data_IF_377170735894
#
_entry.id   IF_377170735894
#
_cell.length_a   1.000
_cell.length_b   1.000
_cell.length_c   1.000
_cell.angle_alpha   90.00
_cell.angle_beta   90.00
_cell.angle_gamma   90.00
#
_symmetry.space_group_name_H-M   'P 1'
#
loop_
_entity.id
_entity.type
_entity.pdbx_description
1 polymer ?
#
# COMPACT_ATOMS: atom_id res chain seq x y z
N UNK A 1 -78.79 27.12 59.30
CA UNK A 1 -79.08 25.57 58.65
C UNK A 1 -79.51 25.69 57.47
N UNK A 2 -78.51 25.37 56.68
CA UNK A 2 -78.90 25.19 55.20
C UNK A 2 -77.44 24.47 55.10
N UNK A 3 -77.46 23.89 54.40
CA UNK A 3 -76.14 23.08 53.42
C UNK A 3 -76.51 23.01 52.36
N UNK A 4 -75.24 24.13 51.42
CA UNK A 4 -75.29 23.92 50.30
C UNK A 4 -74.36 22.79 49.53
N UNK A 5 -74.65 21.95 48.46
CA UNK A 5 -73.70 21.32 47.86
C UNK A 5 -73.79 21.83 46.69
N UNK A 6 -72.31 21.76 46.60
CA UNK A 6 -71.23 22.34 45.43
C UNK A 6 -71.60 21.24 44.27
N UNK A 7 -72.09 21.18 43.25
CA UNK A 7 -71.85 20.17 42.59
C UNK A 7 -70.70 20.46 41.62
N UNK A 8 -70.09 20.01 41.12
CA UNK A 8 -68.59 20.05 40.88
C UNK A 8 -69.33 19.85 39.16
N UNK A 9 -69.55 20.30 37.90
CA UNK A 9 -69.40 20.13 36.51
C UNK A 9 -68.04 19.56 36.30
N UNK A 10 -67.62 18.33 36.11
CA UNK A 10 -67.05 17.69 35.06
C UNK A 10 -66.99 17.40 33.33
N UNK A 11 -65.71 19.10 33.34
CA UNK A 11 -65.63 18.94 31.75
C UNK A 11 -64.96 18.35 31.51
N UNK A 12 -65.48 17.21 30.46
CA UNK A 12 -65.28 16.12 29.48
C UNK A 12 -64.73 16.73 28.47
N UNK A 13 -62.74 16.84 28.39
CA UNK A 13 -62.61 17.49 27.29
C UNK A 13 -62.43 15.79 26.23
N UNK A 14 -62.74 16.06 24.76
CA UNK A 14 -62.36 14.95 24.31
C UNK A 14 -60.84 14.90 24.22
N UNK A 15 -60.18 13.60 24.31
CA UNK A 15 -58.94 13.15 23.71
C UNK A 15 -58.80 13.42 21.91
N UNK A 16 -58.36 14.18 21.56
CA UNK A 16 -57.79 14.05 20.58
C UNK A 16 -56.55 13.29 20.65
N UNK A 17 -56.25 12.11 20.59
CA UNK A 17 -55.04 11.54 20.41
C UNK A 17 -54.94 12.03 18.57
N UNK A 18 -53.45 13.36 18.97
CA UNK A 18 -52.96 13.77 18.66
C UNK A 18 -51.60 12.80 17.93
N UNK A 19 -52.08 12.25 16.60
CA UNK A 19 -50.84 11.14 16.23
C UNK A 19 -50.33 12.00 15.03
N UNK A 20 -49.03 11.82 16.38
CA UNK A 20 -47.64 12.67 15.81
C UNK A 20 -47.33 11.49 14.73
N UNK A 21 -47.06 12.48 13.38
CA UNK A 21 -46.34 11.90 12.19
C UNK A 21 -45.32 10.91 12.63
N UNK A 22 -45.34 9.81 12.08
CA UNK A 22 -44.00 9.07 12.29
C UNK A 22 -43.03 9.15 10.52
N UNK A 23 -42.34 10.79 11.20
CA UNK A 23 -41.72 11.08 10.11
C UNK A 23 -40.68 11.14 9.92
N UNK A 24 -39.87 10.61 11.17
CA UNK A 24 -38.46 10.51 11.20
C UNK A 24 -37.60 9.27 10.90
N UNK A 25 -37.87 8.12 10.11
CA UNK A 25 -37.39 7.34 10.05
C UNK A 25 -37.36 7.05 8.71
N UNK A 26 -38.49 7.23 7.65
CA UNK A 26 -38.35 7.61 6.26
C UNK A 26 -37.46 8.28 5.74
N UNK A 27 -37.85 9.64 5.90
CA UNK A 27 -37.30 10.64 5.70
C UNK A 27 -35.80 10.99 6.01
N UNK A 28 -35.13 10.05 6.85
CA UNK A 28 -33.91 10.21 7.51
C UNK A 28 -33.53 9.43 6.68
N UNK A 29 -34.10 8.34 5.89
CA UNK A 29 -33.54 7.03 4.66
C UNK A 29 -33.41 7.49 3.93
N UNK A 30 -34.71 8.40 3.58
CA UNK A 30 -34.52 8.99 2.17
C UNK A 30 -33.12 10.10 1.74
N UNK A 31 -32.95 11.18 2.93
CA UNK A 31 -32.11 11.70 2.38
C UNK A 31 -30.41 11.17 2.66
N UNK A 32 -30.25 10.01 3.75
CA UNK A 32 -29.17 9.24 3.42
C UNK A 32 -29.06 8.80 2.07
N UNK A 33 -30.29 8.24 1.23
CA UNK A 33 -30.23 7.78 -0.23
C UNK A 33 -30.09 8.54 -1.18
N UNK A 34 -30.28 9.84 -0.59
CA UNK A 34 -30.09 10.99 -1.50
C UNK A 34 -28.94 11.30 -1.11
N UNK A 35 -28.01 11.68 0.17
CA UNK A 35 -26.52 11.78 0.10
C UNK A 35 -25.88 10.93 -0.62
N UNK A 36 -25.90 9.70 -0.74
CA UNK A 36 -25.45 8.67 -1.35
C UNK A 36 -25.30 8.67 -3.07
N UNK A 37 -25.89 9.02 -3.99
CA UNK A 37 -26.45 9.02 -5.14
C UNK A 37 -24.82 9.63 -6.14
N UNK A 38 -24.10 10.57 -5.24
CA UNK A 38 -22.97 10.58 -5.67
C UNK A 38 -21.80 9.86 -5.47
N UNK A 39 -21.08 9.28 -6.42
CA UNK A 39 -20.15 8.16 -6.72
C UNK A 39 -18.80 9.28 -6.13
N UNK A 40 -18.31 8.73 -4.93
CA UNK A 40 -16.71 9.69 -4.53
C UNK A 40 -15.51 8.89 -5.08
N UNK A 41 -14.31 9.47 -5.73
CA UNK A 41 -13.11 9.27 -6.17
C UNK A 41 -12.80 7.73 -5.39
N UNK A 42 -13.03 8.02 -4.12
CA UNK A 42 -12.52 7.19 -3.01
C UNK A 42 -12.93 5.78 -3.57
N UNK A 43 -14.37 5.77 -3.38
CA UNK A 43 -15.61 4.72 -3.52
C UNK A 43 -15.27 4.03 -5.28
N UNK A 44 -14.72 4.58 -6.08
CA UNK A 44 -14.64 3.83 -7.20
C UNK A 44 -13.42 3.38 -7.23
N UNK A 45 -12.30 3.66 -6.56
CA UNK A 45 -10.84 3.18 -6.55
C UNK A 45 -11.40 1.87 -5.58
N UNK A 46 -11.81 1.75 -4.19
CA UNK A 46 -12.05 0.83 -3.47
C UNK A 46 -12.87 -0.21 -4.58
N UNK A 47 -13.80 -0.11 -4.72
CA UNK A 47 -15.28 -0.90 -5.73
C UNK A 47 -13.64 -1.46 -7.32
N UNK A 48 -13.04 -1.08 -7.72
CA UNK A 48 -12.06 -1.06 -8.76
C UNK A 48 -11.10 -2.40 -8.21
N UNK A 49 -10.46 -1.68 -7.12
CA UNK A 49 -9.49 -2.91 -6.22
C UNK A 49 -9.98 -3.33 -5.82
N UNK A 50 -11.06 -3.82 -5.05
CA UNK A 50 -12.26 -5.00 -4.88
C UNK A 50 -12.35 -5.94 -5.52
N UNK A 51 -12.57 -5.66 -7.26
CA UNK A 51 -12.41 -6.45 -8.28
C UNK A 51 -11.76 -6.93 -9.07
N UNK A 52 -10.74 -6.53 -8.54
CA UNK A 52 -9.23 -7.01 -9.31
C UNK A 52 -8.06 -7.47 -8.22
N UNK A 53 -8.34 -7.77 -6.57
CA UNK A 53 -7.22 -8.55 -5.91
C UNK A 53 -7.82 -10.04 -5.89
N UNK A 54 -7.13 -10.54 -6.36
CA UNK A 54 -7.50 -12.30 -6.25
C UNK A 54 -7.66 -12.82 -4.43
N UNK A 55 -8.18 -11.88 -4.16
CA UNK A 55 -8.80 -12.83 -2.62
C UNK A 55 -8.77 -13.96 -2.38
N UNK A 56 -9.55 -14.71 -3.15
CA UNK A 56 -9.38 -16.44 -2.81
C UNK A 56 -7.90 -16.90 -2.76
N UNK A 57 -7.02 -16.61 -3.69
CA UNK A 57 -6.11 -16.69 -3.89
C UNK A 57 -4.76 -16.06 -2.26
N UNK A 58 -5.00 -14.92 -2.02
CA UNK A 58 -4.16 -14.51 -0.71
C UNK A 58 -4.90 -14.91 0.59
N UNK A 59 -6.43 -15.69 0.63
CA UNK A 59 -7.08 -16.21 2.19
C UNK A 59 -6.40 -17.74 2.10
N UNK A 60 -6.10 -18.53 0.89
CA UNK A 60 -5.88 -19.60 1.17
C UNK A 60 -4.38 -19.75 1.52
N UNK A 61 -3.08 -18.86 1.46
CA UNK A 61 -1.80 -18.63 1.70
C UNK A 61 -1.89 -18.63 3.18
N UNK A 62 -3.06 -17.94 3.52
CA UNK A 62 -2.97 -17.28 5.27
C UNK A 62 -3.52 -18.19 6.01
N UNK A 63 -4.63 -18.50 5.58
CA UNK A 63 -5.51 -19.73 6.01
C UNK A 63 -4.42 -20.78 6.79
N UNK A 64 -3.58 -21.40 6.62
CA UNK A 64 -2.91 -22.36 7.60
C UNK A 64 -2.11 -21.20 9.07
N UNK A 65 -2.46 -19.94 8.73
CA UNK A 65 -1.50 -19.10 9.91
C UNK A 65 -2.56 -18.80 10.40
N UNK A 66 -3.69 -18.47 10.24
CA UNK A 66 -5.22 -17.62 10.99
C UNK A 66 -5.81 -18.74 11.56
N UNK A 67 -5.44 -18.53 12.47
CA UNK A 67 -6.06 -19.61 13.84
C UNK A 67 -7.39 -19.07 13.83
N UNK A 68 -8.36 -20.14 14.00
CA UNK A 68 -9.70 -20.24 14.04
C UNK A 68 -9.55 -20.72 16.03
N UNK A 69 -9.65 -19.99 16.99
CA UNK A 69 -9.46 -20.16 18.21
C UNK A 69 -10.74 -20.57 18.65
N UNK A 70 -10.93 -22.18 18.92
CA UNK A 70 -11.99 -23.02 19.36
C UNK A 70 -12.39 -22.42 20.46
N UNK A 71 -11.41 -22.05 21.28
CA UNK A 71 -11.61 -21.32 23.29
C UNK A 71 -11.51 -20.26 23.08
N UNK A 72 -12.52 -19.27 23.44
CA UNK A 72 -11.97 -17.63 24.01
C UNK A 72 -13.36 -16.85 22.46
N UNK A 73 -12.77 -15.54 22.68
CA UNK A 73 -13.13 -14.96 21.43
C UNK A 73 -13.03 -15.15 20.25
N UNK A 74 -13.94 -15.23 19.01
CA UNK A 74 -13.82 -15.83 17.70
C UNK A 74 -12.70 -14.93 17.38
N UNK A 75 -11.87 -15.59 16.27
CA UNK A 75 -11.23 -14.88 15.43
C UNK A 75 -11.92 -13.68 14.70
N UNK A 76 -11.90 -12.26 14.12
CA UNK A 76 -11.98 -11.76 13.42
C UNK A 76 -12.24 -12.15 11.74
N UNK A 77 -13.49 -12.29 11.07
CA UNK A 77 -13.03 -13.05 9.49
C UNK A 77 -11.40 -12.23 8.86
N UNK A 78 -11.03 -13.42 7.97
CA UNK A 78 -9.71 -13.11 7.57
C UNK A 78 -9.86 -11.87 6.01
N UNK A 79 -10.86 -12.29 6.01
CA UNK A 79 -10.75 -11.02 4.61
C UNK A 79 -11.04 -9.74 4.64
N UNK A 80 -11.61 -9.25 6.31
CA UNK A 80 -12.11 -8.31 6.20
C UNK A 80 -10.63 -8.02 6.79
N UNK A 81 -10.08 -8.71 7.84
CA UNK A 81 -8.93 -8.22 8.43
C UNK A 81 -7.85 -7.82 7.02
N UNK A 82 -7.77 -8.86 5.89
CA UNK A 82 -7.04 -8.47 5.31
C UNK A 82 -7.11 -7.00 4.49
N UNK A 83 -8.36 -7.02 3.98
CA UNK A 83 -9.25 -5.57 3.53
C UNK A 83 -9.02 -4.24 4.60
N UNK A 84 -9.18 -4.15 6.25
CA UNK A 84 -8.41 -3.35 6.67
C UNK A 84 -7.10 -3.29 6.73
N UNK A 85 -5.86 -3.81 6.53
CA UNK A 85 -4.78 -4.31 6.09
C UNK A 85 -4.52 -3.05 4.46
N UNK A 86 -5.44 -3.74 4.27
CA UNK A 86 -4.61 -2.63 2.66
C UNK A 86 -5.57 -1.17 2.64
N UNK A 87 -6.40 -1.00 3.30
CA UNK A 87 -6.81 0.45 3.37
C UNK A 87 -5.62 1.43 4.46
N UNK A 88 -4.98 0.91 5.61
CA UNK A 88 -4.00 0.74 6.15
C UNK A 88 -3.00 1.67 4.50
N UNK A 89 -2.37 0.73 4.10
CA UNK A 89 -1.54 0.78 3.10
C UNK A 89 -1.80 2.21 2.19
N UNK A 90 -3.00 1.82 1.14
CA UNK A 90 -3.74 2.95 0.45
C UNK A 90 -4.33 4.66 1.07
N UNK A 91 -4.19 4.43 2.45
CA UNK A 91 -4.28 5.78 3.31
C UNK A 91 -3.06 6.13 4.09
N UNK A 92 -2.17 5.21 4.32
CA UNK A 92 -0.83 5.74 5.41
C UNK A 92 -1.63 5.93 6.64
N UNK A 93 -2.74 5.19 7.03
CA UNK A 93 -3.02 5.02 8.23
C UNK A 93 -2.03 4.31 9.26
N UNK A 94 -2.08 4.76 10.83
CA UNK A 94 -1.39 3.74 11.75
C UNK A 94 -2.40 3.03 12.33
N UNK A 95 -2.51 1.70 13.47
CA UNK A 95 -3.48 0.80 13.62
C UNK A 95 -4.50 1.66 14.36
N UNK A 96 -4.17 2.78 15.34
CA UNK A 96 -5.35 3.89 16.03
C UNK A 96 -6.31 4.18 14.99
N UNK A 97 -5.07 4.87 14.20
CA UNK A 97 -5.88 5.93 12.87
C UNK A 97 -7.21 5.47 12.23
N UNK A 98 -6.70 4.01 11.68
CA UNK A 98 -7.27 2.88 11.49
C UNK A 98 -8.85 2.71 11.77
N UNK A 99 -8.89 2.25 12.83
CA UNK A 99 -9.85 1.98 13.56
C UNK A 99 -10.64 3.53 13.48
N UNK A 100 -10.01 4.52 13.78
CA UNK A 100 -10.97 5.58 14.05
C UNK A 100 -11.65 5.84 12.40
N UNK A 101 -10.99 5.76 11.69
CA UNK A 101 -11.34 5.91 10.03
C UNK A 101 -12.82 4.79 9.93
N UNK A 102 -12.53 4.06 9.96
CA UNK A 102 -13.81 2.79 10.06
C UNK A 102 -14.93 3.67 10.56
N UNK A 103 -14.91 3.89 11.65
CA UNK A 103 -16.24 4.65 12.31
C UNK A 103 -16.52 6.01 11.39
N UNK A 104 -15.27 6.97 11.21
CA UNK A 104 -15.85 8.24 10.37
C UNK A 104 -16.07 8.49 9.01
N UNK A 105 -15.65 7.07 8.45
CA UNK A 105 -15.67 6.90 6.69
C UNK A 105 -16.79 5.80 6.44
N UNK A 106 -17.38 6.38 5.34
CA UNK A 106 -18.87 5.56 4.94
C UNK A 106 -18.15 4.53 3.49
N UNK A 107 -17.29 5.51 3.41
CA UNK A 107 -16.60 4.35 2.35
C UNK A 107 -16.30 3.31 2.35
N UNK A 108 -14.62 3.47 3.56
CA UNK A 108 -14.50 2.49 4.54
C UNK A 108 -15.35 1.01 4.96
N UNK A 109 -16.80 1.36 5.51
CA UNK A 109 -17.68 0.77 6.18
C UNK A 109 -18.33 -0.34 4.72
N UNK A 110 -18.83 0.33 3.92
CA UNK A 110 -19.21 -0.02 2.55
C UNK A 110 -18.27 -1.12 2.02
N UNK A 111 -17.22 -0.81 1.72
CA UNK A 111 -15.88 -1.20 1.61
C UNK A 111 -15.18 -2.72 2.29
N UNK A 112 -15.47 -2.46 3.91
CA UNK A 112 -15.00 -3.51 4.61
C UNK A 112 -16.80 -4.80 4.51
N UNK A 113 -17.69 -4.02 4.51
CA UNK A 113 -19.24 -4.59 4.32
C UNK A 113 -19.63 -4.93 6.08
N UNK A 114 -18.91 -3.38 6.48
CA UNK A 114 -19.44 -3.81 7.95
C UNK A 114 -20.84 -2.87 8.33
N UNK A 115 -21.95 -3.14 9.23
CA UNK A 115 -22.82 -2.21 9.70
C UNK A 115 -22.60 -2.03 11.02
N UNK A 116 -22.53 -0.46 11.21
CA UNK A 116 -21.98 -0.34 13.02
C UNK A 116 -23.46 -0.29 13.64
N UNK A 117 -24.39 -0.51 13.21
CA UNK A 117 -25.55 -1.17 14.17
C UNK A 117 -25.54 -2.67 14.49
N UNK A 118 -25.01 -3.60 13.88
CA UNK A 118 -24.92 -4.58 14.14
C UNK A 118 -23.68 -5.21 14.64
N UNK A 119 -22.65 -4.96 13.48
CA UNK A 119 -21.06 -5.05 13.60
C UNK A 119 -20.21 -4.77 14.26
N UNK A 120 -19.57 -5.35 15.52
CA UNK A 120 -18.43 -4.93 16.13
C UNK A 120 -17.00 -4.54 15.30
N UNK A 121 -16.65 -3.21 15.05
CA UNK A 121 -15.56 -3.24 14.22
C UNK A 121 -14.12 -3.54 15.02
N UNK A 122 -12.82 -3.94 14.23
CA UNK A 122 -11.90 -4.42 14.94
C UNK A 122 -11.06 -3.69 15.62
N UNK A 123 -10.62 -3.70 16.80
CA UNK A 123 -9.95 -2.43 17.69
C UNK A 123 -8.58 -2.17 17.23
N UNK A 124 -7.51 -1.50 17.41
CA UNK A 124 -6.35 -1.38 17.14
C UNK A 124 -5.71 -2.10 17.47
N UNK A 125 -5.90 -2.87 18.97
CA UNK A 125 -4.81 -4.18 18.99
C UNK A 125 -5.14 -5.50 18.19
N UNK A 126 -6.26 -5.62 17.92
CA UNK A 126 -6.88 -6.94 16.84
C UNK A 126 -5.84 -6.19 15.56
N UNK A 127 -5.73 -4.90 14.98
CA UNK A 127 -5.72 -4.42 13.74
C UNK A 127 -3.85 -4.83 13.80
N UNK A 128 -3.07 -4.30 15.14
CA UNK A 128 -1.88 -4.77 15.34
C UNK A 128 -1.37 -6.28 15.17
N UNK A 129 -2.62 -7.10 16.18
CA UNK A 129 -1.96 -8.62 16.10
C UNK A 129 -2.17 -9.36 14.48
N UNK A 130 -2.99 -8.78 13.79
CA UNK A 130 -3.15 -9.57 12.49
C UNK A 130 -1.50 -8.72 11.67
N UNK A 131 -1.70 -7.65 11.73
CA UNK A 131 -0.06 -7.16 11.10
C UNK A 131 0.92 -7.99 11.79
N UNK A 132 0.72 -8.55 12.71
CA UNK A 132 2.25 -9.16 13.75
C UNK A 132 2.20 -10.47 12.98
N UNK A 133 1.07 -10.81 12.81
CA UNK A 133 1.12 -12.48 12.14
C UNK A 133 1.36 -12.34 10.69
N UNK A 134 0.55 -11.07 9.81
CA UNK A 134 1.74 -11.06 8.08
C UNK A 134 3.17 -11.11 8.29
N UNK A 135 3.97 -10.27 9.74
CA UNK A 135 4.85 -10.20 9.47
C UNK A 135 6.27 -11.10 9.74
N UNK A 136 5.84 -12.25 10.99
CA UNK A 136 5.74 -13.56 11.60
C UNK A 136 5.88 -14.64 10.20
N UNK A 137 5.34 -14.63 8.95
CA UNK A 137 5.11 -15.68 8.68
C UNK A 137 5.47 -15.21 7.08
N UNK A 138 5.72 -13.96 7.04
CA UNK A 138 6.14 -12.87 5.77
C UNK A 138 5.09 -13.30 4.65
N UNK A 139 4.01 -12.94 5.22
CA UNK A 139 2.71 -13.39 4.39
C UNK A 139 2.83 -12.25 2.58
N UNK A 140 3.48 -10.81 2.90
CA UNK A 140 3.40 -10.37 2.14
C UNK A 140 4.04 -10.40 1.31
N UNK A 141 5.41 -11.23 1.30
CA UNK A 141 5.86 -11.59 0.02
C UNK A 141 5.18 -12.52 -0.78
N UNK A 142 4.82 -13.51 -0.09
CA UNK A 142 3.49 -14.31 -0.89
C UNK A 142 2.17 -13.44 -1.82
N UNK A 143 1.95 -12.75 -1.12
CA UNK A 143 0.93 -11.62 -1.26
C UNK A 143 1.36 -10.99 -3.02
N UNK A 144 2.25 -10.72 -2.72
CA UNK A 144 3.05 -9.83 -3.81
C UNK A 144 3.54 -10.93 -4.66
N UNK A 145 3.80 -11.97 -4.68
CA UNK A 145 3.84 -13.58 -5.44
C UNK A 145 2.86 -13.48 -6.76
N UNK A 146 2.02 -13.65 -5.60
CA UNK A 146 0.39 -13.96 -5.89
C UNK A 146 -0.01 -12.74 -7.48
N UNK A 147 -0.14 -11.69 -6.76
CA UNK A 147 -0.24 -10.78 -7.59
C UNK A 147 1.01 -10.61 -9.11
N UNK A 148 1.82 -10.74 -8.84
CA UNK A 148 3.08 -10.94 -9.99
C UNK A 148 3.03 -12.29 -10.85
N UNK A 149 2.30 -13.10 -10.38
CA UNK A 149 1.72 -14.53 -11.21
C UNK A 149 0.52 -14.24 -11.98
N UNK A 150 -0.54 -13.00 -11.17
CA UNK A 150 -1.78 -13.03 -12.11
C UNK A 150 -1.41 -11.82 -12.87
N UNK A 151 -0.40 -11.17 -12.72
CA UNK A 151 0.01 -10.15 -13.85
C UNK A 151 0.60 -10.79 -15.22
N UNK A 152 1.25 -12.03 -14.42
CA UNK A 152 2.50 -12.57 -15.88
C UNK A 152 1.28 -13.48 -16.24
N UNK A 153 0.40 -14.26 -15.75
CA UNK A 153 -0.94 -14.94 -16.81
C UNK A 153 -1.47 -14.17 -17.44
N UNK A 154 -1.93 -12.76 -17.45
CA UNK A 154 -2.67 -12.02 -17.54
C UNK A 154 -1.60 -11.43 -18.77
N UNK A 155 -0.54 -11.44 -19.15
CA UNK A 155 0.52 -10.95 -20.13
C UNK A 155 1.29 -9.61 -19.81
N UNK A 156 0.78 -9.30 -18.87
CA UNK A 156 1.11 -7.72 -18.06
C UNK A 156 2.57 -8.06 -17.49
N UNK A 157 2.98 -9.05 -16.94
CA UNK A 157 4.64 -9.08 -16.60
C UNK A 157 5.35 -9.91 -17.63
N UNK A 158 6.25 -9.36 -18.36
CA UNK A 158 6.93 -10.00 -19.77
C UNK A 158 8.59 -10.44 -19.21
N UNK A 159 8.81 -9.89 -18.12
CA UNK A 159 10.46 -10.16 -17.45
C UNK A 159 11.56 -10.76 -18.59
N UNK A 160 11.42 -9.63 -19.67
CA UNK A 160 12.42 -9.63 -20.97
C UNK A 160 13.61 -8.71 -20.28
N UNK A 161 12.90 -7.60 -20.09
CA UNK A 161 14.13 -6.18 -19.31
C UNK A 161 14.02 -6.13 -18.04
N UNK A 162 15.48 -5.62 -17.39
CA UNK A 162 14.71 -5.15 -16.17
C UNK A 162 15.26 -3.86 -15.86
N UNK A 163 14.70 -2.66 -15.20
CA UNK A 163 14.76 -1.45 -14.71
C UNK A 163 15.25 -1.72 -13.49
N UNK A 164 16.36 -1.32 -12.56
CA UNK A 164 16.67 -1.57 -11.43
C UNK A 164 16.74 0.25 -10.78
N UNK A 165 16.31 0.44 -10.07
CA UNK A 165 16.04 1.87 -9.21
C UNK A 165 16.48 1.53 -7.79
N UNK A 166 16.68 2.52 -6.83
CA UNK A 166 16.46 2.61 -5.32
C UNK A 166 15.67 4.24 -5.26
N UNK A 167 14.77 3.98 -4.27
CA UNK A 167 14.08 5.17 -3.62
C UNK A 167 14.54 5.39 -1.77
N UNK A 168 14.86 6.37 -1.50
CA UNK A 168 15.29 6.69 -0.03
C UNK A 168 13.52 7.10 0.84
N UNK A 169 13.45 6.30 1.80
CA UNK A 169 12.50 6.09 2.85
C UNK A 169 12.91 6.59 3.99
N UNK A 170 12.55 7.86 4.66
CA UNK A 170 12.79 8.43 5.50
C UNK A 170 12.35 8.13 6.82
N UNK A 171 13.62 8.29 7.86
CA UNK A 171 12.97 7.23 9.15
C UNK A 171 13.13 9.01 10.45
N UNK A 172 12.59 8.19 11.32
CA UNK A 172 12.91 9.50 12.38
C UNK A 172 14.02 9.56 13.33
N UNK A 173 14.66 10.79 12.59
CA UNK A 173 16.24 11.12 13.16
C UNK A 173 16.11 11.61 14.89
N UNK A 174 15.06 11.97 15.44
CA UNK A 174 15.00 12.15 16.67
C UNK A 174 15.27 11.20 17.27
N UNK A 175 16.23 11.86 18.67
CA UNK A 175 16.45 10.87 19.97
C UNK A 175 15.90 11.13 21.21
N UNK A 176 14.49 11.91 20.85
CA UNK A 176 13.64 11.91 21.93
C UNK A 176 12.65 11.42 22.32
N UNK A 177 12.92 9.73 22.71
CA UNK A 177 11.96 8.88 22.78
C UNK A 177 12.47 8.28 23.86
N UNK A 178 11.76 6.96 24.37
CA UNK A 178 11.74 6.66 25.86
C UNK A 178 13.53 5.75 25.72
N UNK A 179 13.70 5.39 24.29
CA UNK A 179 15.31 4.80 24.59
C UNK A 179 16.49 5.96 24.34
N UNK A 180 15.85 7.02 23.92
CA UNK A 180 16.76 8.08 24.10
C UNK A 180 17.55 7.47 22.65
N UNK A 181 17.38 6.76 21.65
CA UNK A 181 18.41 6.12 20.84
C UNK A 181 17.78 6.17 19.36
N UNK A 182 17.95 6.67 18.24
CA UNK A 182 17.82 5.82 16.74
C UNK A 182 17.56 4.82 16.81
N UNK A 183 16.92 4.34 15.45
CA UNK A 183 16.90 2.82 15.27
C UNK A 183 18.37 2.54 14.45
N UNK A 184 19.10 1.82 15.09
CA UNK A 184 20.48 1.08 15.16
C UNK A 184 20.45 0.53 13.40
N UNK A 185 19.46 0.35 13.15
CA UNK A 185 19.10 -0.49 11.10
C UNK A 185 19.56 0.62 10.53
N UNK A 186 18.80 2.04 10.70
CA UNK A 186 19.21 2.80 9.46
C UNK A 186 20.11 3.91 10.01
N UNK A 187 20.41 4.01 8.34
CA UNK A 187 21.80 4.95 8.36
C UNK A 187 21.57 6.29 7.45
N UNK A 188 22.61 7.36 8.00
CA UNK A 188 22.42 8.54 7.09
C UNK A 188 22.75 8.74 5.68
N UNK A 189 22.35 8.88 4.71
CA UNK A 189 23.03 8.81 2.93
C UNK A 189 22.81 10.63 2.64
N UNK A 190 23.67 10.85 1.92
CA UNK A 190 23.65 12.36 1.52
C UNK A 190 23.01 12.52 -0.50
N UNK A 191 22.03 13.06 -0.17
CA UNK A 191 21.48 12.68 -1.72
C UNK A 191 21.67 14.73 -1.75
N UNK A 192 22.40 14.61 -3.08
CA UNK A 192 22.68 16.61 -3.12
C UNK A 192 23.81 17.23 -1.74
N UNK A 193 23.03 17.75 -1.49
CA UNK A 193 23.57 18.72 -0.69
C UNK A 193 22.96 18.73 0.82
N UNK A 194 22.03 17.66 0.65
CA UNK A 194 20.82 17.33 1.81
C UNK A 194 21.09 16.00 2.58
N UNK A 195 21.53 15.77 3.82
CA UNK A 195 21.39 14.75 4.67
C UNK A 195 20.30 14.00 4.91
N UNK A 196 19.75 12.82 4.83
CA UNK A 196 18.77 12.01 4.98
C UNK A 196 19.01 10.63 6.06
N UNK A 197 17.84 10.56 7.06
CA UNK A 197 18.49 9.38 7.73
C UNK A 197 17.16 8.70 7.78
N UNK A 198 17.81 7.17 7.39
CA UNK A 198 15.79 6.01 7.38
C UNK A 198 16.59 4.98 6.27
N UNK A 199 16.15 4.31 5.31
CA UNK A 199 16.57 3.20 4.90
C UNK A 199 16.05 3.66 3.20
N UNK A 200 16.73 2.32 2.53
CA UNK A 200 16.51 2.53 0.66
C UNK A 200 15.40 1.28 0.38
N UNK A 201 14.45 1.42 -0.07
CA UNK A 201 13.81 0.25 -0.97
C UNK A 201 14.32 0.43 -2.51
N UNK A 202 15.27 -0.89 -2.60
CA UNK A 202 15.68 -1.08 -4.31
C UNK A 202 14.09 -1.83 -4.90
N UNK A 203 13.98 -1.77 -6.25
CA UNK A 203 13.28 -2.08 -7.18
C UNK A 203 13.82 -2.56 -8.15
N UNK A 204 13.28 -4.08 -8.87
CA UNK A 204 13.56 -4.51 -10.35
C UNK A 204 12.04 -4.67 -10.29
N UNK A 205 12.35 -3.59 -11.75
CA UNK A 205 10.43 -3.01 -12.68
C UNK A 205 10.87 -3.74 -13.88
N UNK A 206 9.99 -4.24 -14.44
CA UNK A 206 9.61 -4.94 -15.86
C UNK A 206 9.41 -3.74 -16.62
N UNK A 207 10.88 -3.95 -17.98
CA UNK A 207 11.12 -2.54 -18.51
C UNK A 207 9.94 -2.63 -19.99
N UNK A 208 8.96 -3.37 -19.92
CA UNK A 208 7.96 -3.44 -21.21
C UNK A 208 6.43 -2.72 -19.98
N UNK A 209 6.65 -3.71 -19.16
CA UNK A 209 5.11 -2.83 -18.40
C UNK A 209 5.01 -2.22 -17.40
N UNK A 210 6.01 -1.93 -16.96
CA UNK A 210 6.70 -0.83 -15.92
C UNK A 210 6.28 -1.61 -14.33
N UNK A 211 5.95 -3.14 -14.29
CA UNK A 211 5.41 -3.73 -13.23
C UNK A 211 6.75 -4.08 -12.06
N UNK A 212 6.51 -3.64 -10.87
CA UNK A 212 7.39 -4.19 -9.86
C UNK A 212 7.53 -5.64 -10.10
N UNK A 213 8.91 -6.55 -10.31
CA UNK A 213 9.00 -7.77 -9.96
C UNK A 213 9.87 -8.12 -8.95
N UNK A 214 10.40 -7.10 -8.48
CA UNK A 214 11.50 -7.91 -6.75
C UNK A 214 11.66 -6.52 -6.34
N UNK A 215 11.52 -6.51 -5.04
CA UNK A 215 11.74 -5.83 -4.02
C UNK A 215 12.51 -5.94 -2.94
N UNK A 216 13.80 -5.52 -2.62
CA UNK A 216 14.48 -5.22 -1.23
C UNK A 216 14.49 -4.02 -0.68
N UNK A 217 15.20 -3.93 0.39
CA UNK A 217 15.50 -2.96 1.40
C UNK A 217 16.79 -3.19 1.92
N UNK A 218 17.27 -2.04 2.41
CA UNK A 218 18.51 -1.83 2.96
C UNK A 218 18.67 -0.32 4.01
N UNK A 219 20.03 -0.23 4.48
CA UNK A 219 20.04 0.57 5.33
C UNK A 219 20.40 2.26 4.15
N UNK A 220 20.38 2.85 4.43
CA UNK A 220 20.25 4.09 3.40
C UNK A 220 21.62 4.58 3.02
N UNK A 221 22.57 3.74 3.95
CA UNK A 221 23.99 4.28 3.24
C UNK A 221 25.02 3.03 2.45
N UNK A 222 23.81 2.13 2.33
CA UNK A 222 24.37 1.12 1.39
C UNK A 222 23.99 1.01 -0.19
N UNK A 223 25.11 1.11 -0.74
CA UNK A 223 25.03 1.39 -2.38
C UNK A 223 24.21 0.82 -3.60
N UNK A 224 23.55 1.41 -4.35
CA UNK A 224 22.44 1.00 -4.75
C UNK A 224 22.80 -0.48 -5.04
N UNK A 225 24.02 -0.02 -6.43
CA UNK A 225 24.88 -1.35 -7.16
C UNK A 225 24.87 -2.62 -6.30
N UNK A 226 25.47 -2.79 -4.50
CA UNK A 226 25.09 -3.99 -3.75
C UNK A 226 24.21 -4.72 -4.15
N UNK A 227 23.17 -4.04 -4.52
CA UNK A 227 21.62 -4.81 -4.70
C UNK A 227 21.23 -5.61 -6.31
N UNK A 228 22.00 -4.99 -7.06
CA UNK A 228 21.72 -5.49 -8.50
C UNK A 228 21.50 -6.67 -8.43
N UNK A 229 22.16 -7.95 -8.48
CA UNK A 229 22.02 -8.63 -8.73
C UNK A 229 20.86 -9.62 -7.75
N UNK A 230 20.43 -8.81 -6.61
CA UNK A 230 18.91 -9.85 -5.40
C UNK A 230 17.93 -9.05 -6.42
N UNK A 231 18.08 -7.88 -7.42
CA UNK A 231 16.73 -7.17 -7.98
C UNK A 231 16.93 -8.19 -9.07
N UNK A 232 17.43 -8.98 -9.93
CA UNK A 232 17.32 -9.81 -11.53
C UNK A 232 16.85 -11.05 -10.79
N UNK A 233 15.92 -11.07 -12.06
CA UNK A 233 15.38 -12.74 -12.04
C UNK A 233 15.93 -13.92 -12.58
N UNK A 234 17.26 -13.38 -13.67
CA UNK A 234 18.30 -14.47 -13.94
C UNK A 234 17.96 -14.48 -15.95
N UNK A 235 16.44 -14.28 -16.15
CA UNK A 235 16.32 -14.47 -17.60
C UNK A 235 16.60 -13.66 -17.83
N UNK A 236 16.75 -12.09 -17.71
CA UNK A 236 17.01 -10.73 -18.53
C UNK A 236 17.67 -10.94 -19.90
N UNK A 237 17.02 -10.48 -20.82
CA UNK A 237 17.86 -9.99 -21.75
C UNK A 237 18.74 -8.52 -21.88
N UNK A 238 17.93 -7.52 -21.13
CA UNK A 238 18.26 -6.47 -21.14
C UNK A 238 18.26 -5.96 -19.47
N UNK A 239 19.54 -5.21 -18.92
CA UNK A 239 19.54 -4.08 -17.68
C UNK A 239 19.12 -2.78 -17.84
N UNK A 240 18.84 -2.13 -17.28
CA UNK A 240 18.73 -0.23 -17.30
C UNK A 240 18.93 -0.35 -15.94
N UNK A 241 19.60 0.97 -15.84
CA UNK A 241 19.77 1.76 -14.17
C UNK A 241 20.45 2.77 -14.65
N UNK A 242 20.40 3.81 -13.50
CA UNK A 242 21.12 4.81 -13.31
C UNK A 242 22.64 4.81 -13.46
N UNK A 243 23.39 5.93 -13.43
CA UNK A 243 24.81 5.96 -13.67
C UNK A 243 25.43 5.34 -12.22
N UNK A 244 24.34 5.34 -10.77
CA UNK A 244 25.34 4.69 -9.78
C UNK A 244 25.05 3.51 -9.86
N UNK A 245 24.60 2.55 -10.86
CA UNK A 245 24.50 1.07 -11.17
C UNK A 245 26.08 0.66 -12.00
N UNK A 246 26.55 2.00 -12.47
CA UNK A 246 27.65 1.37 -13.71
C UNK A 246 29.05 0.59 -12.82
N UNK A 247 29.31 -0.32 -13.33
CA UNK A 247 30.71 -0.91 -13.52
C UNK A 247 30.64 -2.07 -14.64
N UNK A 248 32.09 -1.83 -15.09
CA UNK A 248 32.68 -2.00 -15.73
C UNK A 248 33.16 -3.71 -15.89
N UNK A 249 32.60 -4.40 -14.68
CA UNK A 249 33.06 -6.04 -14.34
C UNK A 249 31.54 -6.64 -14.71
N UNK A 250 30.62 -6.05 -14.25
CA UNK A 250 29.11 -6.07 -14.63
C UNK A 250 28.61 -6.44 -16.11
N UNK A 251 29.68 -5.08 -16.64
CA UNK A 251 28.79 -5.21 -18.21
C UNK A 251 29.85 -6.13 -18.79
N UNK A 252 30.88 -6.43 -18.50
CA UNK A 252 31.68 -7.49 -19.26
C UNK A 252 31.15 -8.65 -18.98
N UNK A 253 30.69 -8.79 -18.05
CA UNK A 253 30.30 -10.43 -17.36
C UNK A 253 28.83 -10.54 -18.06
N UNK A 254 28.31 -9.19 -18.58
CA UNK A 254 26.99 -9.61 -19.57
C UNK A 254 27.36 -9.76 -21.28
N UNK A 255 28.73 -8.83 -20.81
CA UNK A 255 28.90 -9.38 -22.92
C UNK A 255 29.69 -10.37 -22.98
N UNK A 256 30.54 -11.29 -22.07
CA UNK A 256 30.79 -12.62 -22.06
C UNK A 256 29.46 -13.54 -22.24
N UNK A 257 28.28 -13.48 -21.53
CA UNK A 257 27.44 -14.50 -21.23
C UNK A 257 26.63 -13.97 -23.17
N UNK A 258 27.24 -13.17 -23.52
CA UNK A 258 26.67 -12.89 -25.00
C UNK A 258 25.01 -12.55 -25.20
N UNK A 259 24.32 -12.46 -23.98
CA UNK A 259 22.37 -12.52 -24.47
C UNK A 259 22.13 -11.45 -23.39
N UNK A 260 22.96 -10.87 -22.93
CA UNK A 260 22.07 -9.59 -21.67
C UNK A 260 22.85 -8.28 -22.13
N UNK A 261 21.68 -7.01 -22.52
CA UNK A 261 22.48 -5.92 -22.93
C UNK A 261 22.28 -4.71 -21.99
N UNK A 262 23.79 -4.63 -22.03
CA UNK A 262 23.67 -3.48 -20.54
C UNK A 262 23.23 -2.03 -20.93
N UNK A 263 22.25 -1.65 -20.33
CA UNK A 263 21.76 -0.47 -21.08
C UNK A 263 22.08 0.76 -19.35
N UNK A 264 22.76 0.19 -18.62
CA UNK A 264 23.24 1.35 -17.62
C UNK A 264 23.99 2.38 -18.27
N UNK A 265 23.56 3.79 -17.70
CA UNK A 265 23.66 5.15 -18.22
C UNK A 265 25.17 5.39 -17.93
N UNK A 266 25.67 5.43 -19.05
CA UNK A 266 27.36 6.26 -18.90
C UNK A 266 27.58 7.69 -18.29
N UNK A 267 28.66 7.51 -17.05
CA UNK A 267 29.50 8.43 -16.21
C UNK A 267 30.31 9.06 -16.59
N UNK A 268 30.39 10.68 -17.09
CA UNK A 268 31.13 11.52 -17.21
C UNK A 268 32.00 11.73 -16.22
N UNK A 269 33.19 11.93 -16.39
CA UNK A 269 34.45 12.16 -15.57
C UNK A 269 34.92 13.56 -15.74
N UNK A 270 35.54 14.58 -14.48
CA UNK A 270 35.94 15.65 -14.92
C UNK A 270 36.76 15.93 -15.81
N UNK A 271 38.05 15.66 -16.26
CA UNK A 271 38.48 15.30 -17.52
C UNK A 271 38.04 14.66 -18.88
N UNK A 272 36.82 13.85 -18.78
CA UNK A 272 36.44 13.11 -19.99
C UNK A 272 34.80 13.52 -19.70
N UNK A 273 34.49 14.61 -20.29
CA UNK A 273 32.93 14.64 -20.25
C UNK A 273 32.84 14.13 -21.37
N UNK A 274 31.35 13.29 -21.21
CA UNK A 274 30.08 12.38 -21.99
C UNK A 274 30.51 13.40 -23.90
N UNK A 275 30.60 12.34 -24.54
CA UNK A 275 30.53 12.47 -26.02
C UNK A 275 29.42 12.78 -26.62
N UNK A 276 29.24 13.72 -27.71
CA UNK A 276 27.13 13.78 -27.94
C UNK A 276 26.56 12.52 -28.50
N UNK A 277 27.34 11.13 -28.27
CA UNK A 277 26.65 9.85 -28.98
C UNK A 277 26.37 9.25 -27.49
N UNK A 278 27.30 9.33 -26.67
CA UNK A 278 27.16 9.02 -25.08
C UNK A 278 25.62 9.70 -24.58
N UNK A 279 25.92 10.90 -25.06
CA UNK A 279 24.52 12.10 -24.46
C UNK A 279 23.51 11.33 -25.15
N UNK A 280 23.36 11.07 -26.80
CA UNK A 280 22.59 10.69 -27.03
C UNK A 280 21.64 9.01 -26.71
N UNK A 281 22.97 8.21 -26.57
CA UNK A 281 22.78 7.08 -25.77
C UNK A 281 22.17 7.29 -24.94
N UNK A 282 22.32 7.57 -23.56
CA UNK A 282 21.69 8.06 -22.58
C UNK A 282 20.32 8.61 -21.89
N UNK A 283 20.41 9.16 -23.02
CA UNK A 283 18.90 10.10 -23.48
C UNK A 283 17.19 8.97 -23.78
N UNK A 284 17.94 8.34 -24.65
CA UNK A 284 17.10 6.90 -25.02
C UNK A 284 17.09 6.07 -23.82
N UNK A 285 18.12 5.82 -23.45
CA UNK A 285 18.05 4.77 -21.66
C UNK A 285 17.07 5.29 -20.81
N UNK A 286 17.34 6.42 -20.42
CA UNK A 286 16.70 7.46 -19.94
C UNK A 286 14.95 7.17 -19.71
N UNK A 287 14.33 7.31 -21.33
CA UNK A 287 13.26 7.38 -21.35
C UNK A 287 12.49 5.79 -20.98
N UNK A 288 13.25 4.64 -21.57
CA UNK A 288 13.39 3.77 -20.57
C UNK A 288 12.86 3.78 -19.27
N UNK A 289 13.94 4.03 -18.27
CA UNK A 289 14.31 4.18 -17.31
C UNK A 289 13.26 4.60 -16.24
N UNK A 290 12.33 5.72 -16.97
CA UNK A 290 11.46 6.67 -16.82
C UNK A 290 9.97 5.72 -16.12
N UNK A 291 10.06 4.57 -16.53
CA UNK A 291 8.60 3.89 -16.29
C UNK A 291 8.94 3.79 -14.88
N UNK A 292 10.25 3.44 -14.04
CA UNK A 292 10.88 2.99 -12.86
C UNK A 292 10.14 4.15 -11.74
N UNK A 293 9.68 5.31 -12.51
CA UNK A 293 9.23 6.59 -11.29
C UNK A 293 7.42 6.29 -11.11
N UNK A 294 6.77 5.26 -11.81
CA UNK A 294 5.54 5.08 -11.54
C UNK A 294 4.95 4.59 -10.63
N UNK A 295 5.96 3.31 -9.90
CA UNK A 295 5.86 2.67 -9.05
C UNK A 295 5.81 2.98 -7.76
N UNK A 296 7.30 4.12 -7.95
CA UNK A 296 7.94 4.95 -6.41
C UNK A 296 6.43 6.29 -6.32
N UNK A 297 5.91 6.61 -7.34
CA UNK A 297 5.08 7.64 -7.42
C UNK A 297 3.58 7.58 -6.77
N UNK A 298 3.34 6.01 -7.33
CA UNK A 298 1.80 5.76 -6.61
C UNK A 298 2.14 5.44 -5.17
N UNK A 299 3.16 4.86 -4.77
CA UNK A 299 3.69 4.63 -3.14
C UNK A 299 3.90 5.90 -2.41
N UNK A 300 4.58 6.98 -3.09
CA UNK A 300 5.08 7.84 -2.53
C UNK A 300 4.20 9.25 -2.35
N UNK A 301 3.66 9.71 -3.54
CA UNK A 301 3.09 10.56 -3.83
C UNK A 301 1.10 10.44 -3.55
N UNK A 302 0.72 9.23 -4.15
CA UNK A 302 -0.90 8.89 -3.84
C UNK A 302 -0.81 8.55 -2.71
N UNK A 303 -0.10 7.21 -2.02
CA UNK A 303 -0.29 7.21 -1.10
C UNK A 303 0.43 7.18 0.35
N UNK A 304 1.01 8.15 -0.12
CA UNK A 304 1.54 9.21 1.12
C UNK A 304 2.75 8.44 1.69
N UNK A 305 3.22 7.11 1.47
CA UNK A 305 4.87 6.22 2.32
C UNK A 305 5.67 7.22 1.83
N UNK A 306 6.08 7.80 2.63
CA UNK A 306 7.75 8.57 2.72
C UNK A 306 8.42 8.57 3.85
N UNK A 307 7.87 7.88 5.13
CA UNK A 307 8.24 7.92 5.81
C UNK A 307 8.54 6.18 6.58
N UNK A 308 9.48 5.94 7.10
CA UNK A 308 8.96 4.42 7.74
C UNK A 308 7.85 3.98 8.67
N UNK A 309 7.38 3.31 8.66
CA UNK A 309 6.38 3.15 9.81
C UNK A 309 6.56 2.24 11.34
N UNK A 310 7.68 1.42 10.90
CA UNK A 310 8.39 0.28 11.67
C UNK A 310 9.53 0.52 12.07
N UNK A 311 9.90 -0.02 13.10
CA UNK A 311 11.14 -0.20 13.56
C UNK A 311 11.68 -1.37 12.96
N UNK A 312 12.96 -1.36 11.95
CA UNK A 312 14.25 -2.21 11.85
C UNK A 312 13.89 -2.13 10.17
N UNK A 313 14.75 -2.95 9.66
CA UNK A 313 14.54 -2.68 7.98
C UNK A 313 13.22 -3.71 7.67
N UNK A 314 13.29 -4.92 8.19
CA UNK A 314 12.64 -6.02 7.97
C UNK A 314 11.50 -5.89 7.73
N UNK A 315 10.35 -5.31 8.78
CA UNK A 315 9.36 -5.09 8.74
C UNK A 315 9.01 -3.95 7.70
N UNK A 316 9.67 -2.57 7.88
CA UNK A 316 9.66 -1.96 6.32
C UNK A 316 9.58 -2.90 5.08
N UNK A 317 10.70 -3.51 5.34
CA UNK A 317 10.66 -4.38 3.90
C UNK A 317 9.42 -5.18 3.14
N UNK A 318 8.96 -5.79 4.47
CA UNK A 318 7.40 -6.62 3.96
C UNK A 318 6.56 -5.58 3.93
N UNK A 319 6.22 -4.32 4.26
CA UNK A 319 5.50 -3.56 4.38
C UNK A 319 5.44 -2.84 2.36
N UNK A 320 6.96 -2.59 2.27
CA UNK A 320 7.33 -2.88 0.89
C UNK A 320 6.69 -3.75 -0.62
N UNK A 321 6.60 -5.03 0.05
CA UNK A 321 6.27 -5.88 -0.32
C UNK A 321 4.69 -5.80 -0.82
N UNK A 322 4.04 -5.58 0.61
CA UNK A 322 2.54 -5.09 0.52
C UNK A 322 1.82 -3.97 -0.37
N UNK A 323 2.84 -2.73 -0.39
CA UNK A 323 2.88 -1.78 -1.12
C UNK A 323 3.21 -1.77 -2.97
N UNK A 324 3.99 -2.44 -3.06
CA UNK A 324 4.38 -2.90 -4.55
C UNK A 324 3.72 -3.86 -5.10
N UNK A 325 3.17 -5.18 -4.30
CA UNK A 325 2.00 -5.65 -4.69
C UNK A 325 0.58 -4.78 -5.09
N UNK A 326 0.16 -4.22 -4.11
CA UNK A 326 -1.22 -2.89 -4.32
C UNK A 326 -0.26 -2.14 -5.39
N UNK A 327 0.24 -1.36 -5.30
CA UNK A 327 0.68 -0.54 -6.72
C UNK A 327 0.87 -1.21 -8.23
N UNK A 328 1.13 -2.86 -8.36
CA UNK A 328 1.15 -2.95 -9.32
C UNK A 328 -0.33 -3.52 -10.04
N UNK A 329 -1.36 -4.06 -9.08
CA UNK A 329 -2.67 -4.20 -9.08
C UNK A 329 -3.08 -2.96 -10.04
N UNK A 330 -2.92 -1.47 -9.18
CA UNK A 330 -3.08 -0.23 -9.04
C UNK A 330 -2.76 0.48 -10.66
N UNK A 331 -1.49 -0.03 -11.09
CA UNK A 331 -0.97 0.87 -12.31
C UNK A 331 -1.90 -0.19 -13.45
N UNK A 332 -2.15 -1.17 -13.27
CA UNK A 332 -2.85 -2.07 -14.06
C UNK A 332 -4.13 -2.22 -14.39
N UNK A 333 -5.30 -2.02 -13.19
CA UNK A 333 -6.53 -1.95 -13.18
C UNK A 333 -7.18 -1.65 -14.23
N UNK A 334 -6.94 -0.49 -15.06
CA UNK A 334 -7.84 -0.68 -16.00
C UNK A 334 -7.85 -1.90 -16.96
N UNK A 335 -6.76 -2.77 -17.32
CA UNK A 335 -6.68 -3.37 -18.16
C UNK A 335 -7.30 -4.99 -17.26
N UNK A 336 -7.14 -4.84 -16.44
CA UNK A 336 -7.46 -5.83 -15.57
C UNK A 336 -9.00 -5.83 -15.78
N UNK A 337 -9.54 -4.89 -15.84
CA UNK A 337 -10.81 -4.06 -15.58
C UNK A 337 -11.88 -4.90 -16.72
N UNK A 338 -10.89 -4.22 -18.22
CA UNK A 338 -11.82 -4.57 -19.20
C UNK A 338 -11.50 -6.35 -19.38
#
# INVERSE_FOLDING_TARGET
>A
MHKGEMTVDVVCFPHTLATFPMFTMAAQATFLSIAHQKKLRCERFLNEMDRIIPWQQMLDVMRPHYYDNAVGRPAKDMKLMLKIYFLQQWNDLSDPAMEEAIYDRCSFQKFLQIDLLSDTVPDETTILNFRHLLEEHRLQEQLFAIVNALLAQKGYLMKKGTIVDATLIAAPSSTKNREGKRDPEMHQTKKGNQWYFGMKGHIGVDADSGVVHSVAGTAANIHDRVMLHTLLHGSEKAIFGDQGYACDGDKDACRRNGEIHWFVSDRGRRNHPLSNGQRKKNRKRSSVRSKVEHPFHVIKNLWKHTKVRYRGIAKNTLQLYALFALANLYMKRRQLLA
#
